data_IF_843866998670
#
_entry.id   IF_843866998670
#
_cell.length_a   1.000
_cell.length_b   1.000
_cell.length_c   1.000
_cell.angle_alpha   90.00
_cell.angle_beta   90.00
_cell.angle_gamma   90.00
#
_symmetry.space_group_name_H-M   'P 1'
#
loop_
_entity.id
_entity.type
_entity.pdbx_description
1 polymer ?
#
# COMPACT_ATOMS: atom_id res chain seq x y z
N UNK A 1 50.95 -17.28 69.70
CA UNK A 1 50.84 -16.47 68.64
C UNK A 1 51.82 -14.66 68.58
N UNK A 2 52.93 -14.68 68.32
CA UNK A 2 53.86 -13.73 69.12
C UNK A 2 52.84 -12.59 68.60
N UNK A 3 53.41 -11.16 69.35
CA UNK A 3 52.94 -9.80 68.51
C UNK A 3 53.25 -9.15 67.34
N UNK A 4 54.44 -10.05 67.29
CA UNK A 4 55.41 -9.85 65.82
C UNK A 4 54.71 -10.47 64.44
N UNK A 5 53.90 -11.65 64.78
CA UNK A 5 52.95 -12.69 63.65
C UNK A 5 51.99 -11.80 63.63
N UNK A 6 51.42 -11.31 64.01
CA UNK A 6 50.14 -10.60 63.80
C UNK A 6 50.34 -9.00 62.89
N UNK A 7 51.45 -8.49 63.32
CA UNK A 7 51.90 -7.52 62.09
C UNK A 7 52.45 -7.70 60.65
N UNK A 8 53.06 -9.18 60.78
CA UNK A 8 53.48 -9.84 59.77
C UNK A 8 52.55 -10.05 58.81
N UNK A 9 51.11 -10.81 59.26
CA UNK A 9 50.24 -11.43 58.79
C UNK A 9 49.22 -9.73 58.69
N UNK A 10 48.84 -8.75 59.22
CA UNK A 10 48.49 -7.65 58.73
C UNK A 10 48.92 -6.88 57.57
N UNK A 11 50.23 -6.64 57.64
CA UNK A 11 51.02 -6.01 55.98
C UNK A 11 50.84 -6.71 54.76
N UNK A 12 50.74 -8.15 55.14
CA UNK A 12 50.37 -8.79 54.29
C UNK A 12 49.24 -8.81 53.17
N UNK A 13 48.41 -8.87 54.26
CA UNK A 13 46.83 -8.69 53.86
C UNK A 13 46.51 -7.44 53.28
N UNK A 14 47.28 -6.12 53.48
CA UNK A 14 47.31 -4.78 53.20
C UNK A 14 47.93 -4.92 52.26
N UNK A 15 48.68 -5.58 52.03
CA UNK A 15 49.81 -5.75 50.49
C UNK A 15 48.57 -6.21 49.39
N UNK A 16 47.91 -7.41 50.01
CA UNK A 16 47.53 -8.29 49.00
C UNK A 16 46.44 -7.03 48.70
N UNK A 17 45.58 -6.57 49.60
CA UNK A 17 44.80 -5.86 49.40
C UNK A 17 44.53 -4.33 48.46
N UNK A 18 45.93 -4.17 48.32
CA UNK A 18 46.46 -2.98 47.87
C UNK A 18 46.90 -3.33 45.77
N UNK A 19 47.13 -4.67 46.12
CA UNK A 19 47.32 -5.11 45.01
C UNK A 19 46.19 -5.31 43.82
N UNK A 20 45.11 -5.43 44.58
CA UNK A 20 43.61 -5.99 44.20
C UNK A 20 42.91 -4.70 43.97
N UNK A 21 43.45 -3.59 44.85
CA UNK A 21 42.53 -2.26 44.09
C UNK A 21 43.30 -1.66 42.92
N UNK A 22 44.04 -1.44 43.12
CA UNK A 22 45.21 -1.54 41.69
C UNK A 22 45.22 -1.90 40.63
N UNK A 23 44.67 -3.30 40.76
CA UNK A 23 44.69 -4.33 39.68
C UNK A 23 43.10 -3.82 39.30
N UNK A 24 41.94 -3.46 39.90
CA UNK A 24 40.65 -2.85 39.70
C UNK A 24 40.63 -1.75 38.96
N UNK A 25 42.07 -1.19 39.17
CA UNK A 25 42.11 0.59 38.71
C UNK A 25 42.61 0.55 37.13
N UNK A 26 42.30 -0.57 36.99
CA UNK A 26 42.72 -0.65 35.20
C UNK A 26 42.37 -1.74 34.27
N UNK A 27 41.13 -1.18 34.51
CA UNK A 27 40.35 -1.94 33.92
C UNK A 27 39.59 -0.73 33.32
N UNK A 28 39.89 -0.35 32.04
CA UNK A 28 39.91 0.38 30.71
C UNK A 28 38.59 -0.48 30.47
N UNK A 29 37.66 0.31 31.33
CA UNK A 29 36.29 -0.39 30.33
C UNK A 29 36.01 0.48 28.92
N UNK A 30 36.42 -0.49 28.14
CA UNK A 30 36.90 -0.06 26.86
C UNK A 30 35.18 0.53 26.73
N UNK A 31 35.30 1.81 26.47
CA UNK A 31 33.86 2.44 26.09
C UNK A 31 33.40 1.80 25.41
N UNK A 32 32.34 0.85 24.59
CA UNK A 32 32.11 0.18 23.50
C UNK A 32 31.31 1.53 23.20
N UNK A 33 31.87 2.26 22.22
CA UNK A 33 31.38 3.47 21.50
C UNK A 33 30.05 2.86 20.53
N UNK A 34 28.79 3.31 20.97
CA UNK A 34 27.63 2.82 20.55
C UNK A 34 27.57 3.56 19.44
N UNK A 35 27.86 2.95 18.66
CA UNK A 35 27.54 3.54 16.85
C UNK A 35 25.77 3.61 16.97
N UNK A 36 25.60 4.71 16.50
CA UNK A 36 24.28 5.22 16.70
C UNK A 36 24.05 5.92 15.14
N UNK A 37 23.94 5.39 13.51
CA UNK A 37 23.63 5.43 12.57
C UNK A 37 22.32 6.85 12.31
N UNK A 38 21.55 7.07 13.50
CA UNK A 38 20.67 7.94 13.04
C UNK A 38 21.68 9.10 14.20
N UNK A 39 22.54 9.41 14.07
CA UNK A 39 22.97 10.89 14.79
C UNK A 39 24.22 11.22 13.94
N UNK A 40 23.57 12.50 13.29
CA UNK A 40 24.52 13.51 12.41
C UNK A 40 25.83 13.05 12.90
N UNK A 41 26.49 13.10 14.19
CA UNK A 41 27.74 13.52 14.60
C UNK A 41 28.65 11.74 14.31
N UNK A 42 27.75 10.49 14.44
CA UNK A 42 28.27 9.16 13.66
C UNK A 42 29.38 9.87 12.59
N UNK A 43 30.81 9.26 12.85
CA UNK A 43 31.43 9.19 11.70
C UNK A 43 30.95 8.43 10.39
N UNK A 44 29.55 7.56 10.90
CA UNK A 44 29.46 6.04 9.98
C UNK A 44 27.35 6.95 9.19
N UNK A 45 27.08 7.79 9.75
CA UNK A 45 26.31 8.60 9.69
C UNK A 45 25.74 8.68 8.17
N UNK A 46 24.95 8.24 7.27
CA UNK A 46 24.97 8.81 5.66
C UNK A 46 22.84 9.55 6.13
N UNK A 47 22.94 10.18 5.16
CA UNK A 47 21.16 10.70 4.91
C UNK A 47 20.67 9.66 4.74
N UNK A 48 19.14 9.72 5.02
CA UNK A 48 18.24 8.94 4.60
C UNK A 48 18.29 8.69 3.01
N UNK A 49 18.49 7.55 2.15
CA UNK A 49 18.39 7.56 1.07
C UNK A 49 17.52 6.30 0.23
N UNK A 50 16.79 5.92 -0.42
CA UNK A 50 16.55 4.63 -0.82
C UNK A 50 16.00 4.50 -1.94
N UNK A 51 17.03 2.96 -1.74
CA UNK A 51 17.11 2.23 -2.96
C UNK A 51 16.05 0.45 -3.51
N UNK A 52 15.26 0.97 -4.32
CA UNK A 52 14.34 0.01 -5.00
C UNK A 52 15.19 -1.08 -5.46
N UNK A 53 14.93 -2.37 -4.83
CA UNK A 53 15.49 -3.31 -5.29
C UNK A 53 15.18 -4.03 -6.15
N UNK A 54 14.05 -4.26 -6.51
CA UNK A 54 13.30 -5.38 -7.12
C UNK A 54 11.84 -4.22 -7.38
N UNK A 55 11.25 -4.54 -9.17
CA UNK A 55 9.95 -4.31 -9.29
C UNK A 55 10.30 -3.80 -10.74
N UNK A 56 8.81 -3.56 -11.27
CA UNK A 56 9.39 -2.97 -12.38
C UNK A 56 9.96 -1.84 -12.96
N UNK A 57 10.83 -1.48 -13.85
CA UNK A 57 11.76 -0.37 -14.31
C UNK A 57 11.27 0.38 -15.04
N UNK A 58 11.51 1.92 -14.72
CA UNK A 58 10.84 3.07 -15.42
C UNK A 58 11.06 2.65 -16.92
N UNK A 59 10.03 2.86 -17.82
CA UNK A 59 9.10 3.00 -18.92
C UNK A 59 9.27 1.38 -19.57
N UNK A 60 9.00 0.38 -18.37
CA UNK A 60 8.35 -0.89 -18.75
C UNK A 60 7.16 -0.60 -19.15
N UNK A 61 6.37 -1.62 -19.86
CA UNK A 61 4.96 -2.24 -19.96
C UNK A 61 4.71 -3.47 -19.01
N UNK A 62 3.79 -3.39 -18.26
CA UNK A 62 3.58 -4.66 -17.68
C UNK A 62 2.36 -5.42 -18.73
N UNK A 63 2.72 -7.20 -18.99
CA UNK A 63 1.35 -7.77 -19.26
C UNK A 63 0.13 -8.13 -18.05
N UNK A 64 0.44 -7.77 -16.84
CA UNK A 64 -0.02 -8.48 -15.40
C UNK A 64 -0.66 -6.99 -14.80
N UNK A 65 -2.00 -7.61 -14.64
CA UNK A 65 -2.59 -6.50 -13.47
C UNK A 65 -2.43 -6.79 -12.64
N UNK A 66 -0.95 -7.12 -12.13
CA UNK A 66 -0.19 -7.29 -11.04
C UNK A 66 1.19 -7.09 -10.68
N UNK A 67 1.58 -6.67 -9.73
CA UNK A 67 3.29 -6.45 -9.45
C UNK A 67 3.61 -5.82 -8.25
N UNK A 68 4.92 -6.78 -7.67
CA UNK A 68 5.38 -5.65 -6.85
C UNK A 68 6.95 -5.04 -7.03
N UNK A 69 6.99 -4.03 -5.25
CA UNK A 69 8.32 -3.61 -5.48
C UNK A 69 8.86 -3.86 -4.32
N UNK A 70 9.90 -3.74 -3.88
CA UNK A 70 10.90 -4.14 -2.77
C UNK A 70 11.40 -2.89 -2.56
N UNK A 71 12.23 -2.30 -1.64
CA UNK A 71 12.81 -1.31 -1.21
C UNK A 71 13.79 -1.31 0.30
N UNK A 72 14.81 -1.05 0.60
CA UNK A 72 15.62 -0.20 1.43
C UNK A 72 16.29 0.74 1.81
N UNK A 73 17.19 1.12 2.65
CA UNK A 73 18.06 1.76 2.44
C UNK A 73 19.48 1.85 1.44
N UNK A 74 19.70 2.44 1.04
CA UNK A 74 21.19 2.46 -0.29
C UNK A 74 22.39 1.87 0.55
N UNK A 75 22.55 2.40 1.44
CA UNK A 75 23.72 2.66 1.95
C UNK A 75 23.61 0.96 3.17
N UNK A 76 24.54 0.15 2.94
CA UNK A 76 24.74 -1.21 3.03
C UNK A 76 24.85 -0.77 4.75
N UNK A 77 25.26 -0.17 5.47
CA UNK A 77 25.73 0.27 6.99
C UNK A 77 23.76 0.05 7.92
N UNK A 78 22.74 0.37 6.93
CA UNK A 78 21.84 0.24 7.64
C UNK A 78 21.27 -1.09 6.85
N UNK A 79 21.42 -1.51 6.46
CA UNK A 79 20.64 -3.27 6.06
C UNK A 79 20.48 -4.22 6.99
N UNK A 80 19.82 -4.79 7.07
CA UNK A 80 18.93 -5.72 8.01
C UNK A 80 20.19 -6.65 7.91
N UNK A 81 20.71 -7.45 9.33
CA UNK A 81 21.71 -7.89 10.27
C UNK A 81 20.97 -8.11 11.65
N UNK A 82 20.48 -9.30 11.11
CA UNK A 82 20.01 -10.19 12.37
C UNK A 82 21.26 -10.81 13.67
N UNK A 83 22.44 -10.20 13.62
CA UNK A 83 23.97 -9.98 14.24
C UNK A 83 23.80 -9.07 15.17
N UNK A 84 23.42 -7.91 14.85
CA UNK A 84 23.49 -6.54 15.70
C UNK A 84 22.35 -6.59 16.30
N UNK A 85 23.15 -5.67 17.75
CA UNK A 85 21.71 -5.59 18.39
C UNK A 85 20.86 -4.65 18.24
N UNK A 86 20.75 -3.76 17.16
CA UNK A 86 19.99 -3.03 16.91
C UNK A 86 20.05 -3.03 15.46
N UNK A 87 18.35 -3.35 14.86
CA UNK A 87 18.21 -3.45 13.76
C UNK A 87 17.94 -2.29 13.09
N UNK A 88 18.77 -1.36 12.18
CA UNK A 88 18.43 -0.31 11.63
C UNK A 88 17.39 -0.28 10.47
N UNK A 89 17.42 -1.14 9.84
CA UNK A 89 16.25 -1.68 8.88
C UNK A 89 14.69 -1.48 9.31
N UNK A 90 15.13 -2.33 10.50
CA UNK A 90 13.35 -2.27 11.28
C UNK A 90 12.91 -0.88 11.51
N UNK A 91 13.76 0.36 11.37
CA UNK A 91 13.51 1.32 12.54
C UNK A 91 13.42 2.42 11.35
N UNK A 92 13.77 2.48 10.22
CA UNK A 92 13.86 3.81 9.34
C UNK A 92 12.69 3.48 8.97
N UNK A 93 11.71 4.73 8.81
CA UNK A 93 10.23 4.77 8.05
C UNK A 93 10.72 5.11 6.93
N UNK A 94 9.16 4.49 6.14
CA UNK A 94 9.54 4.69 4.55
C UNK A 94 8.00 4.94 4.47
N UNK A 95 7.31 5.58 3.32
CA UNK A 95 6.14 6.08 2.90
C UNK A 95 6.33 5.77 1.11
N UNK A 96 5.26 5.47 0.62
CA UNK A 96 4.72 5.31 -0.89
C UNK A 96 4.13 6.19 -0.82
N UNK A 97 3.60 6.32 -2.50
CA UNK A 97 2.65 7.08 -3.30
C UNK A 97 3.00 6.02 -4.38
N UNK A 98 1.18 5.73 -5.07
CA UNK A 98 1.10 5.44 -6.56
C UNK A 98 0.06 6.00 -7.14
N UNK A 99 0.49 6.86 -7.80
CA UNK A 99 -0.76 8.33 -8.23
C UNK A 99 -1.64 9.06 -7.54
N UNK A 100 -1.73 8.78 -6.35
CA UNK A 100 -2.16 9.34 -5.62
C UNK A 100 -1.41 10.03 -4.25
N UNK A 101 -2.14 10.23 -3.15
CA UNK A 101 -1.69 10.12 -1.94
C UNK A 101 -0.46 9.82 -1.49
N UNK A 102 0.03 10.12 -0.34
CA UNK A 102 0.98 9.55 0.57
C UNK A 102 0.46 8.61 1.29
N UNK A 103 0.83 7.35 1.29
CA UNK A 103 0.85 6.38 2.72
C UNK A 103 1.16 6.92 3.78
N UNK A 104 0.79 6.93 4.81
CA UNK A 104 1.39 6.82 6.16
C UNK A 104 3.06 6.60 6.31
N UNK A 105 3.44 7.00 6.87
CA UNK A 105 5.02 6.42 7.57
C UNK A 105 4.99 5.32 8.12
N UNK A 106 5.38 4.64 8.08
CA UNK A 106 5.37 3.06 8.43
C UNK A 106 6.94 2.44 8.68
N UNK A 107 7.67 1.85 9.35
CA UNK A 107 8.81 1.34 9.99
C UNK A 107 8.81 -0.12 9.60
N UNK A 108 9.69 -1.04 9.24
CA UNK A 108 10.07 -2.58 9.82
C UNK A 108 8.76 -2.88 10.83
N UNK A 109 9.23 -2.65 11.77
CA UNK A 109 8.48 -3.23 13.10
C UNK A 109 6.81 -2.97 13.23
N UNK A 110 6.51 -1.79 12.31
CA UNK A 110 4.99 -1.49 12.63
C UNK A 110 4.37 -1.94 11.53
N UNK A 111 5.19 -2.56 10.62
CA UNK A 111 4.45 -3.25 9.69
C UNK A 111 4.29 -4.82 10.02
N UNK A 112 5.23 -5.41 10.33
CA UNK A 112 5.34 -6.54 11.35
C UNK A 112 4.12 -6.88 12.15
N UNK A 113 4.16 -5.46 13.25
CA UNK A 113 2.58 -5.65 14.22
C UNK A 113 1.50 -5.85 13.53
N UNK A 114 1.46 -4.89 12.52
CA UNK A 114 -0.24 -4.60 11.74
C UNK A 114 -0.24 -5.68 10.58
N UNK A 115 0.84 -6.88 10.02
CA UNK A 115 0.71 -7.56 9.25
C UNK A 115 -0.41 -7.92 7.84
N UNK A 116 0.05 -6.39 7.47
CA UNK A 116 -1.21 -5.90 6.08
C UNK A 116 -0.29 -6.87 4.87
N UNK A 117 -1.48 -7.19 4.09
CA UNK A 117 -1.50 -8.00 2.90
C UNK A 117 -1.10 -7.83 1.86
N UNK A 118 -1.18 -6.13 1.75
CA UNK A 118 -0.52 -5.63 0.60
C UNK A 118 1.04 -4.52 0.94
N UNK A 119 1.56 -4.62 2.20
CA UNK A 119 3.04 -3.89 1.98
C UNK A 119 3.46 -4.62 3.86
N UNK A 120 4.08 -5.34 3.52
CA UNK A 120 4.80 -5.87 4.44
C UNK A 120 6.64 -5.74 4.82
N UNK A 121 7.32 -6.29 5.40
CA UNK A 121 8.53 -5.93 5.86
C UNK A 121 8.91 -7.59 5.95
N UNK A 122 10.03 -7.82 5.01
CA UNK A 122 10.40 -9.52 5.16
C UNK A 122 11.88 -9.34 6.29
N UNK A 123 11.55 -10.43 7.25
CA UNK A 123 12.44 -10.22 8.60
C UNK A 123 13.63 -11.02 7.99
N UNK A 124 13.72 -11.91 6.69
CA UNK A 124 15.24 -12.77 6.19
C UNK A 124 15.71 -11.79 5.52
N UNK A 125 15.50 -10.78 4.44
CA UNK A 125 16.01 -10.21 3.65
C UNK A 125 16.34 -8.29 4.54
N UNK A 126 15.07 -8.27 5.37
CA UNK A 126 14.95 -6.32 5.72
C UNK A 126 14.72 -5.67 4.79
N UNK A 127 13.90 -6.20 3.95
CA UNK A 127 13.28 -5.19 2.37
C UNK A 127 11.67 -5.12 2.93
N UNK A 128 11.44 -4.36 2.40
CA UNK A 128 10.20 -3.55 2.86
C UNK A 128 9.45 -4.34 1.10
N UNK A 129 8.17 -4.61 1.43
CA UNK A 129 7.66 -5.27 -0.20
C UNK A 129 6.12 -4.82 -0.53
N UNK A 130 5.93 -4.00 -1.58
CA UNK A 130 4.92 -4.00 -1.77
C UNK A 130 3.96 -4.55 -2.76
N UNK A 131 3.26 -5.20 -3.14
CA UNK A 131 2.28 -5.76 -3.64
C UNK A 131 0.92 -4.83 -4.46
N UNK A 132 1.28 -5.25 -5.10
CA UNK A 132 -0.14 -3.91 -6.42
C UNK A 132 -0.89 -5.37 -7.04
N UNK A 133 -2.43 -5.20 -6.85
CA UNK A 133 -2.89 -6.05 -7.47
C UNK A 133 -4.25 -5.40 -7.91
N UNK A 134 -4.87 -5.75 -9.56
CA UNK A 134 -6.06 -5.04 -10.00
C UNK A 134 -5.68 -3.94 -10.85
N UNK A 135 -4.85 -3.80 -11.31
CA UNK A 135 -4.03 -1.99 -11.86
C UNK A 135 -4.68 -2.27 -13.41
N UNK A 136 -5.07 -1.50 -13.00
CA UNK A 136 -5.67 -1.16 -14.70
C UNK A 136 -4.63 -0.69 -16.01
N UNK A 137 -5.15 -0.38 -17.40
CA UNK A 137 -4.57 -0.36 -18.31
C UNK A 137 -4.19 1.23 -18.81
N UNK A 138 -3.46 1.89 -17.48
CA UNK A 138 -2.87 3.45 -17.38
C UNK A 138 -1.36 3.41 -17.04
N UNK A 139 -1.07 4.55 -17.52
CA UNK A 139 0.20 5.09 -16.51
C UNK A 139 0.71 5.04 -15.35
N UNK A 140 1.36 4.61 -14.39
CA UNK A 140 1.75 4.35 -13.53
C UNK A 140 2.84 5.08 -13.06
N UNK A 141 2.72 6.05 -11.65
CA UNK A 141 4.19 6.66 -11.11
C UNK A 141 4.26 5.92 -9.47
N UNK A 142 5.01 5.35 -9.16
CA UNK A 142 5.44 4.97 -7.95
C UNK A 142 6.72 5.79 -7.19
N UNK A 143 6.39 6.44 -6.20
CA UNK A 143 7.21 7.11 -5.57
C UNK A 143 7.55 6.32 -3.87
N UNK A 144 8.92 6.34 -3.38
CA UNK A 144 9.30 6.21 -2.30
C UNK A 144 10.19 7.19 -1.45
N UNK A 145 9.56 6.91 -0.13
CA UNK A 145 10.59 7.91 0.28
C UNK A 145 11.19 7.53 1.85
N UNK A 146 12.69 7.75 2.54
CA UNK A 146 12.57 7.38 3.88
C UNK A 146 12.60 8.37 4.69
N UNK A 147 12.34 7.88 6.32
CA UNK A 147 12.72 9.05 7.21
C UNK A 147 13.16 7.70 8.66
N UNK A 148 14.15 8.76 9.19
CA UNK A 148 15.16 8.33 9.77
C UNK A 148 13.57 8.67 11.45
N UNK A 149 14.36 7.79 12.46
CA UNK A 149 13.81 8.38 14.01
C UNK A 149 13.57 9.05 14.42
N UNK A 150 14.56 10.01 13.75
CA UNK A 150 15.32 11.24 14.24
C UNK A 150 13.97 12.53 13.28
N UNK A 151 13.69 12.15 12.59
CA UNK A 151 12.52 13.07 11.63
C UNK A 151 13.50 13.40 10.59
N UNK A 152 14.45 13.36 10.10
CA UNK A 152 15.19 13.70 9.01
C UNK A 152 14.76 12.99 7.72
N UNK A 153 14.21 13.93 6.61
CA UNK A 153 13.83 13.07 5.44
C UNK A 153 14.71 12.74 4.68
N UNK A 154 14.52 12.17 3.49
CA UNK A 154 15.06 12.11 2.17
C UNK A 154 14.48 13.24 1.61
N UNK A 155 15.84 13.88 0.61
CA UNK A 155 15.67 14.98 -0.10
C UNK A 155 15.40 14.64 -1.61
N UNK A 156 15.99 13.58 -2.33
CA UNK A 156 15.54 12.94 -3.03
C UNK A 156 15.29 11.29 -3.44
N UNK A 157 13.87 11.04 -3.60
CA UNK A 157 13.34 10.00 -3.68
C UNK A 157 13.53 8.80 -4.85
N UNK A 158 13.73 8.07 -5.01
CA UNK A 158 13.36 7.33 -6.25
C UNK A 158 11.73 7.56 -6.57
N UNK A 159 11.98 7.49 -8.01
CA UNK A 159 10.56 7.51 -8.64
C UNK A 159 10.63 6.14 -10.02
N UNK A 160 9.46 5.72 -10.04
CA UNK A 160 9.51 4.39 -11.20
C UNK A 160 8.30 4.81 -12.03
N UNK A 161 8.63 5.23 -13.16
CA UNK A 161 7.24 5.20 -14.32
C UNK A 161 6.87 3.87 -14.75
N UNK A 162 5.79 3.54 -14.85
CA UNK A 162 5.45 2.13 -15.66
C UNK A 162 4.09 1.93 -16.44
N UNK A 163 4.00 1.18 -17.17
CA UNK A 163 2.63 1.27 -17.77
C UNK A 163 2.34 -0.20 -17.40
N UNK A 164 0.48 -0.08 -17.65
CA UNK A 164 0.44 -1.91 -17.94
C UNK A 164 -0.36 -1.91 -18.92
N UNK A 165 -0.56 -2.97 -19.67
CA UNK A 165 -1.42 -2.92 -21.08
C UNK A 165 -1.95 -4.53 -20.87
N UNK A 166 -3.08 -4.82 -20.78
CA UNK A 166 -3.31 -6.23 -19.86
C UNK A 166 -4.81 -6.71 -20.75
N UNK A 167 -5.26 -5.76 -20.78
CA UNK A 167 -6.71 -5.77 -20.98
C UNK A 167 -7.03 -5.81 -22.38
N UNK A 168 -7.80 -6.69 -23.24
CA UNK A 168 -7.94 -6.25 -24.82
C UNK A 168 -9.73 -6.38 -24.66
N UNK A 169 -10.45 -5.34 -25.54
CA UNK A 169 -11.64 -5.96 -25.69
C UNK A 169 -12.74 -5.18 -24.47
N UNK A 170 -14.00 -5.10 -24.59
CA UNK A 170 -15.15 -4.35 -23.73
C UNK A 170 -15.08 -5.41 -22.38
N UNK A 171 -14.74 -4.35 -21.09
CA UNK A 171 -14.60 -4.66 -20.19
C UNK A 171 -15.60 -3.66 -19.16
N UNK A 172 -16.10 -4.45 -17.65
CA UNK A 172 -16.69 -3.58 -16.87
C UNK A 172 -15.97 -4.44 -15.68
N UNK A 173 -15.19 -2.89 -15.31
CA UNK A 173 -14.31 -2.98 -13.78
C UNK A 173 -14.60 -2.05 -12.98
N UNK A 174 -14.40 -2.39 -11.66
CA UNK A 174 -14.22 -1.20 -10.65
C UNK A 174 -13.21 -0.25 -10.88
N UNK A 175 -12.99 0.45 -10.93
CA UNK A 175 -11.77 1.98 -10.88
C UNK A 175 -12.04 3.23 -9.81
N UNK A 176 -10.63 3.29 -9.32
CA UNK A 176 -9.24 2.49 -9.97
C UNK A 176 -9.53 0.72 -9.37
N UNK A 177 -8.61 0.37 -9.78
CA UNK A 177 -8.88 -0.91 -9.30
C UNK A 177 -7.80 -1.26 -8.42
N UNK A 178 -7.29 -0.26 -7.55
CA UNK A 178 -6.80 -0.53 -6.06
C UNK A 178 -6.50 0.94 -5.71
N UNK A 179 -7.51 0.84 -4.62
CA UNK A 179 -7.42 2.47 -3.68
C UNK A 179 -6.53 2.06 -2.54
N UNK A 180 -6.47 3.40 -2.09
CA UNK A 180 -5.69 3.12 -0.52
C UNK A 180 -6.47 4.44 0.14
N UNK A 181 -6.67 4.01 1.45
CA UNK A 181 -7.14 4.90 2.15
C UNK A 181 -6.97 4.65 3.56
N UNK A 182 -7.17 5.44 4.38
CA UNK A 182 -7.46 5.90 6.11
C UNK A 182 -8.08 5.06 6.50
N UNK A 183 -7.70 4.68 7.61
CA UNK A 183 -8.68 3.78 8.25
C UNK A 183 -10.03 4.58 8.97
N UNK A 184 -11.21 4.90 9.40
CA UNK A 184 -12.59 5.51 9.47
C UNK A 184 -12.73 6.42 8.05
N UNK A 185 -11.59 6.47 7.07
CA UNK A 185 -12.26 7.36 5.76
C UNK A 185 -13.17 7.06 5.02
N UNK A 186 -13.19 7.91 4.07
CA UNK A 186 -14.11 7.74 3.08
C UNK A 186 -13.79 7.48 1.53
N UNK A 187 -13.93 6.54 0.74
CA UNK A 187 -13.17 6.73 -0.59
C UNK A 187 -14.23 6.36 -1.57
N UNK A 188 -13.55 6.27 -2.43
CA UNK A 188 -14.70 6.38 -4.02
C UNK A 188 -14.25 5.63 -5.18
N UNK A 189 -15.38 4.91 -5.21
CA UNK A 189 -14.62 3.71 -6.95
C UNK A 189 -16.04 3.54 -7.66
N UNK A 190 -15.68 3.55 -9.14
CA UNK A 190 -17.02 3.51 -10.16
C UNK A 190 -16.47 2.25 -10.96
N UNK A 191 -17.94 1.96 -11.07
CA UNK A 191 -18.17 0.95 -12.18
C UNK A 191 -17.63 1.44 -13.48
N UNK A 192 -16.68 0.94 -14.15
CA UNK A 192 -16.49 1.69 -15.17
C UNK A 192 -16.37 0.82 -16.47
N UNK A 193 -16.70 1.25 -17.69
CA UNK A 193 -16.67 0.40 -18.88
C UNK A 193 -15.63 0.62 -19.94
N UNK A 194 -15.16 -0.10 -20.44
CA UNK A 194 -13.44 0.06 -21.22
C UNK A 194 -13.99 -0.30 -22.98
N UNK A 195 -14.21 0.55 -23.95
CA UNK A 195 -14.36 0.33 -24.86
C UNK A 195 -15.39 -0.51 -25.53
N UNK A 196 -16.50 0.07 -24.97
CA UNK A 196 -17.83 -0.42 -25.44
C UNK A 196 -18.52 0.03 -26.36
N UNK A 197 -18.89 -1.06 -27.03
CA UNK A 197 -19.89 -0.49 -28.50
C UNK A 197 -21.01 -0.29 -28.58
N UNK A 198 -22.06 0.95 -28.61
CA UNK A 198 -23.38 0.80 -28.90
C UNK A 198 -24.60 -0.04 -27.76
N UNK A 199 -23.34 1.01 -26.42
CA UNK A 199 -24.08 0.69 -24.92
C UNK A 199 -25.60 0.88 -25.06
N UNK A 200 -26.24 0.21 -24.69
CA UNK A 200 -27.70 0.67 -24.42
C UNK A 200 -28.48 0.37 -23.06
N UNK A 201 -27.97 -0.49 -21.98
CA UNK A 201 -28.07 -1.18 -21.06
C UNK A 201 -26.99 -2.27 -20.18
N UNK A 202 -27.52 -2.20 -18.93
CA UNK A 202 -26.68 -2.70 -18.05
C UNK A 202 -28.10 -3.68 -16.77
N UNK A 203 -27.05 -5.05 -16.39
CA UNK A 203 -27.35 -4.97 -15.06
C UNK A 203 -26.22 -5.05 -14.59
N UNK A 204 -25.78 -4.73 -13.14
CA UNK A 204 -24.37 -4.68 -12.43
C UNK A 204 -25.17 -4.94 -10.84
N UNK A 205 -24.31 -6.18 -10.75
CA UNK A 205 -24.58 -6.46 -9.18
C UNK A 205 -22.72 -6.54 -8.62
N UNK A 206 -22.70 -5.59 -7.39
CA UNK A 206 -21.54 -5.35 -6.82
C UNK A 206 -21.59 -5.86 -5.31
N UNK A 207 -20.46 -6.83 -4.90
CA UNK A 207 -20.65 -7.67 -3.43
C UNK A 207 -19.19 -6.98 -3.11
N UNK A 208 -19.23 -6.69 -1.70
CA UNK A 208 -18.19 -5.92 -0.48
C UNK A 208 -18.76 -6.85 0.55
N UNK A 209 -17.00 -6.46 1.14
CA UNK A 209 -17.28 -6.62 2.52
C UNK A 209 -18.07 -5.93 3.57
N UNK A 210 -19.54 -6.10 3.77
CA UNK A 210 -20.29 -4.93 4.91
C UNK A 210 -19.82 -4.94 6.23
N UNK A 211 -19.23 -5.80 6.89
CA UNK A 211 -18.09 -5.61 8.30
C UNK A 211 -16.85 -4.92 8.08
N UNK A 212 -16.40 -4.73 6.85
CA UNK A 212 -15.00 -3.88 6.47
C UNK A 212 -15.18 -2.46 6.11
N UNK A 213 -16.34 -2.25 5.26
CA UNK A 213 -16.94 -1.27 4.12
C UNK A 213 -18.11 -1.00 4.56
N UNK A 214 -18.63 0.06 4.38
CA UNK A 214 -20.06 0.35 4.44
C UNK A 214 -20.73 1.35 3.02
N UNK A 215 -21.24 0.96 2.04
CA UNK A 215 -21.64 2.24 0.88
C UNK A 215 -22.93 3.06 1.80
N UNK A 216 -22.41 4.21 1.71
CA UNK A 216 -23.08 5.34 1.80
C UNK A 216 -23.51 6.06 0.80
N UNK A 217 -23.40 6.49 -0.19
CA UNK A 217 -24.19 6.44 -1.17
C UNK A 217 -23.47 5.90 -3.01
N UNK A 218 -24.45 6.23 -3.78
CA UNK A 218 -23.78 5.84 -4.98
C UNK A 218 -24.68 6.79 -6.08
N UNK A 219 -23.57 7.48 -7.25
CA UNK A 219 -24.63 8.34 -8.08
C UNK A 219 -24.10 7.31 -9.42
N UNK A 220 -24.47 7.82 -10.33
CA UNK A 220 -25.22 7.58 -11.72
C UNK A 220 -23.81 8.82 -12.59
N UNK A 221 -22.76 8.10 -12.92
CA UNK A 221 -22.00 9.28 -13.35
C UNK A 221 -22.48 10.57 -14.31
N UNK A 222 -22.73 11.67 -14.26
CA UNK A 222 -22.81 12.70 -14.55
C UNK A 222 -22.08 13.68 -14.51
N UNK A 223 -20.21 13.32 -14.41
CA UNK A 223 -19.49 14.70 -14.59
C UNK A 223 -19.10 14.50 -16.04
N UNK A 224 -18.16 15.49 -16.29
CA UNK A 224 -18.17 16.27 -17.89
C UNK A 224 -17.17 15.51 -18.99
N UNK A 225 -16.78 14.13 -18.15
CA UNK A 225 -16.80 12.82 -19.11
C UNK A 225 -18.05 12.04 -19.66
N UNK A 226 -19.12 12.71 -19.51
CA UNK A 226 -20.23 11.84 -19.39
C UNK A 226 -20.67 11.20 -20.35
N UNK A 227 -20.51 10.22 -20.08
CA UNK A 227 -20.22 8.19 -21.05
C UNK A 227 -22.16 8.68 -21.13
N UNK A 228 -22.80 8.63 -20.10
CA UNK A 228 -24.39 8.06 -20.31
C UNK A 228 -24.73 9.26 -21.01
N UNK A 229 -24.50 10.51 -20.82
CA UNK A 229 -24.90 11.86 -21.49
C UNK A 229 -24.52 11.78 -22.97
N UNK A 230 -23.55 11.01 -23.35
CA UNK A 230 -23.95 10.85 -25.18
C UNK A 230 -24.77 10.41 -25.60
N UNK A 231 -25.66 9.47 -25.16
CA UNK A 231 -26.79 9.33 -25.67
C UNK A 231 -28.08 10.84 -25.42
N UNK A 232 -28.54 10.39 -26.56
CA UNK A 232 -29.86 11.51 -27.11
C UNK A 232 -30.85 11.26 -25.70
N UNK A 233 -30.96 9.99 -25.24
CA UNK A 233 -32.22 9.17 -24.77
C UNK A 233 -32.19 9.50 -23.49
N UNK A 234 -32.89 8.96 -22.45
CA UNK A 234 -33.17 9.18 -20.95
C UNK A 234 -32.89 8.34 -20.44
N UNK A 235 -31.45 8.29 -19.62
CA UNK A 235 -31.25 7.15 -18.63
C UNK A 235 -32.23 7.03 -17.53
N UNK A 236 -32.89 5.57 -17.60
CA UNK A 236 -33.77 4.99 -16.60
C UNK A 236 -32.94 3.41 -15.79
N UNK A 237 -33.24 3.75 -14.56
CA UNK A 237 -32.44 2.77 -13.53
C UNK A 237 -33.44 2.08 -12.76
N UNK A 238 -33.22 1.55 -12.40
CA UNK A 238 -33.96 0.61 -11.04
C UNK A 238 -33.11 0.17 -9.99
N UNK A 239 -33.19 0.46 -8.48
CA UNK A 239 -32.05 -0.28 -8.05
C UNK A 239 -32.32 -0.76 -6.93
N UNK A 240 -31.67 -1.88 -6.39
CA UNK A 240 -31.97 -2.40 -5.40
C UNK A 240 -30.29 -2.41 -4.14
N UNK A 241 -30.19 -2.25 -3.41
CA UNK A 241 -29.31 -2.04 -1.97
C UNK A 241 -29.52 -2.62 -0.80
N UNK A 242 -28.86 -3.68 -0.45
CA UNK A 242 -29.03 -3.98 0.62
C UNK A 242 -27.33 -4.08 1.37
N UNK A 243 -27.32 -2.75 2.39
CA UNK A 243 -26.19 -2.73 3.04
C UNK A 243 -25.57 -3.73 4.23
N UNK A 244 -26.77 -4.64 4.19
CA UNK A 244 -26.92 -6.02 4.99
C UNK A 244 -26.07 -6.61 4.81
N UNK A 245 -26.05 -6.88 3.68
CA UNK A 245 -25.63 -8.32 3.12
C UNK A 245 -24.34 -7.67 2.44
N UNK A 246 -23.99 -6.44 2.26
CA UNK A 246 -22.88 -5.48 1.29
C UNK A 246 -23.37 -6.07 -0.28
N UNK A 247 -24.48 -5.78 -0.68
CA UNK A 247 -25.20 -6.12 -2.29
C UNK A 247 -25.51 -5.23 -2.42
N UNK A 248 -24.99 -4.56 -3.40
CA UNK A 248 -26.01 -3.63 -4.36
C UNK A 248 -26.03 -3.59 -6.17
N UNK A 249 -27.57 -3.71 -6.62
CA UNK A 249 -27.86 -4.30 -7.50
C UNK A 249 -28.26 -2.97 -8.10
N UNK A 250 -28.19 -2.72 -9.52
CA UNK A 250 -28.80 -1.74 -10.67
C UNK A 250 -29.04 -2.33 -11.78
N UNK A 251 -30.20 -2.47 -12.20
CA UNK A 251 -30.35 -2.66 -13.72
C UNK A 251 -31.16 -0.86 -14.65
N UNK A 252 -29.97 -0.31 -15.38
CA UNK A 252 -29.76 0.73 -16.09
C UNK A 252 -30.20 0.14 -17.75
N UNK A 253 -30.71 1.38 -17.85
CA UNK A 253 -30.66 1.28 -19.59
C UNK A 253 -31.22 2.97 -19.85
N UNK A 254 -30.88 2.95 -21.23
CA UNK A 254 -31.00 4.32 -22.36
C UNK A 254 -32.44 3.98 -22.98
N UNK A 255 -33.26 5.10 -22.71
CA UNK A 255 -34.83 4.94 -23.43
C UNK A 255 -34.89 6.20 -24.67
N UNK A 256 -35.81 5.75 -25.18
CA UNK A 256 -36.03 6.92 -26.14
C UNK A 256 -36.27 6.05 -28.05
N UNK A 257 -36.92 6.92 -28.81
CA UNK A 257 -37.76 6.01 -30.08
C UNK A 257 -36.21 5.98 -31.25
N UNK A 258 -35.67 7.13 -30.89
CA UNK A 258 -34.24 7.23 -32.06
C UNK A 258 -32.99 7.28 -31.47
N UNK A 259 -32.93 5.83 -30.07
CA UNK A 259 -31.42 6.08 -29.84
C UNK A 259 -30.66 5.47 -30.09
N UNK A 260 -29.70 6.10 -30.50
CA UNK A 260 -28.33 5.26 -31.03
C UNK A 260 -27.71 4.57 -29.01
N UNK A 261 -26.78 3.64 -28.97
CA UNK A 261 -26.31 3.37 -28.33
C UNK A 261 -24.60 4.33 -28.14
N UNK A 262 -24.52 4.15 -26.68
CA UNK A 262 -23.25 5.10 -26.36
C UNK A 262 -21.89 3.85 -26.77
N UNK A 263 -20.83 4.65 -26.92
CA UNK A 263 -19.44 3.92 -27.43
C UNK A 263 -18.34 4.62 -26.98
N UNK A 264 -17.63 3.78 -26.69
CA UNK A 264 -15.99 3.93 -26.10
C UNK A 264 -15.98 3.91 -24.34
N UNK A 265 -15.12 4.43 -23.68
CA UNK A 265 -14.82 4.23 -22.66
C UNK A 265 -15.33 5.71 -21.49
N UNK A 266 -16.14 5.08 -19.98
CA UNK A 266 -16.50 5.73 -18.91
C UNK A 266 -16.75 5.22 -17.91
N UNK A 267 -17.12 6.34 -16.86
CA UNK A 267 -17.54 5.75 -15.29
C UNK A 267 -18.94 5.87 -15.81
N UNK A 268 -19.87 4.56 -15.57
CA UNK A 268 -21.13 4.55 -15.07
C UNK A 268 -21.79 4.69 -13.96
N UNK A 269 -21.00 4.47 -12.30
CA UNK A 269 -21.70 4.35 -11.71
C UNK A 269 -20.54 4.98 -10.57
N UNK A 270 -20.58 6.03 -9.66
CA UNK A 270 -19.81 6.05 -8.45
C UNK A 270 -20.18 5.70 -7.10
N UNK A 271 -19.55 4.65 -7.07
CA UNK A 271 -19.97 3.99 -5.39
C UNK A 271 -19.14 5.35 -3.86
N UNK A 272 -19.77 5.53 -2.97
CA UNK A 272 -19.27 6.64 -2.14
C UNK A 272 -19.22 5.15 -0.91
N UNK A 273 -18.01 4.62 -0.21
CA UNK A 273 -17.74 3.94 0.88
C UNK A 273 -17.25 4.66 2.34
N UNK A 274 -17.69 4.09 3.05
CA UNK A 274 -16.84 4.83 4.24
C UNK A 274 -16.24 3.11 5.17
N UNK A 275 -14.81 2.65 5.25
CA UNK A 275 -14.58 2.27 6.44
C UNK A 275 -14.91 2.33 7.40
N UNK A 276 -15.50 0.73 7.76
CA UNK A 276 -15.83 0.67 9.22
C UNK A 276 -15.14 -0.36 9.74
N UNK A 277 -14.32 -1.86 9.78
CA UNK A 277 -13.94 -2.37 9.96
C UNK A 277 -12.31 -2.35 10.70
N UNK A 278 -11.72 -3.58 10.52
CA UNK A 278 -10.18 -3.50 11.00
C UNK A 278 -9.89 -3.19 9.59
N UNK A 279 -8.26 -2.75 9.94
CA UNK A 279 -7.38 -2.33 8.52
C UNK A 279 -6.55 -3.55 7.64
N UNK A 280 -6.22 -3.45 6.46
CA UNK A 280 -6.53 -4.62 6.30
C UNK A 280 -6.31 -4.41 4.43
N UNK A 281 -6.93 -5.68 3.62
CA UNK A 281 -6.97 -5.41 2.25
C UNK A 281 -8.47 -6.41 1.88
N UNK A 282 -9.71 -5.84 1.21
CA UNK A 282 -10.89 -6.77 0.84
C UNK A 282 -11.28 -5.59 -0.98
N UNK A 283 -11.67 -6.87 -1.10
CA UNK A 283 -12.13 -6.46 -2.50
C UNK A 283 -13.40 -6.32 -2.65
N UNK A 284 -13.54 -5.56 -3.59
CA UNK A 284 -15.18 -4.79 -4.38
C UNK A 284 -15.48 -5.88 -5.45
N UNK A 285 -16.12 -6.87 -5.23
CA UNK A 285 -16.68 -7.87 -6.66
C UNK A 285 -17.26 -7.39 -7.48
N UNK A 286 -17.48 -7.28 -9.10
CA UNK A 286 -18.70 -7.23 -9.92
C UNK A 286 -18.52 -8.63 -10.17
N UNK A 287 -20.37 -8.71 -9.94
CA UNK A 287 -20.70 -10.33 -10.07
C UNK A 287 -20.75 -10.78 -11.50
N UNK A 288 -20.61 -12.28 -11.50
CA UNK A 288 -20.76 -12.82 -13.11
C UNK A 288 -21.91 -12.53 -13.37
N UNK A 289 -22.87 -12.56 -12.85
CA UNK A 289 -24.22 -11.97 -13.13
C UNK A 289 -24.01 -10.81 -13.83
N UNK A 290 -23.35 -9.68 -13.75
CA UNK A 290 -23.70 -8.87 -14.01
C UNK A 290 -23.17 -8.58 -15.90
N UNK A 291 -24.03 -7.99 -16.56
CA UNK A 291 -23.78 -7.64 -18.16
C UNK A 291 -24.23 -6.59 -18.97
N UNK A 292 -23.33 -6.30 -19.72
CA UNK A 292 -23.86 -5.24 -20.72
C UNK A 292 -24.28 -5.22 -22.00
N UNK A 293 -25.04 -4.18 -22.27
CA UNK A 293 -25.90 -4.62 -23.64
C UNK A 293 -26.17 -3.81 -24.65
N UNK A 294 -25.67 -4.18 -26.22
CA UNK A 294 -25.78 -2.80 -27.00
C UNK A 294 -27.67 -2.62 -27.50
N UNK A 295 -27.32 -2.03 -28.15
CA UNK A 295 -28.76 -1.65 -29.12
C UNK A 295 -29.90 -3.15 -29.37
N UNK A 296 -28.74 -3.99 -30.00
CA UNK A 296 -29.71 -5.15 -30.45
C UNK A 296 -29.58 -6.65 -29.08
N UNK A 297 -29.58 -5.86 -28.07
CA UNK A 297 -29.30 -6.61 -26.48
C UNK A 297 -28.58 -7.97 -26.67
N UNK A 298 -27.67 -7.69 -27.13
CA UNK A 298 -26.88 -8.32 -26.68
C UNK A 298 -25.52 -8.25 -25.73
N UNK A 299 -25.41 -9.24 -25.18
CA UNK A 299 -24.00 -9.21 -24.26
C UNK A 299 -22.89 -8.53 -25.16
N UNK A 300 -22.17 -7.35 -24.24
CA UNK A 300 -21.25 -6.83 -25.16
C UNK A 300 -19.98 -7.20 -24.38
N UNK A 301 -19.52 -7.06 -23.07
CA UNK A 301 -18.97 -7.20 -21.62
C UNK A 301 -18.08 -8.50 -22.39
N UNK A 302 -16.92 -8.88 -22.55
CA UNK A 302 -15.66 -10.11 -22.49
C UNK A 302 -15.26 -10.05 -21.35
N UNK A 303 -14.80 -9.34 -20.53
CA UNK A 303 -14.00 -9.17 -19.56
C UNK A 303 -14.44 -8.63 -18.62
N UNK A 304 -14.87 -9.24 -16.91
CA UNK A 304 -14.92 -8.29 -15.32
C UNK A 304 -14.33 -8.34 -14.59
N UNK A 305 -13.75 -7.39 -14.03
CA UNK A 305 -13.06 -6.74 -13.18
C UNK A 305 -12.65 -6.37 -11.84
N UNK A 306 -12.46 -7.16 -10.81
CA UNK A 306 -13.43 -6.38 -9.42
C UNK A 306 -11.79 -5.42 -9.40
N UNK A 307 -12.33 -4.72 -8.17
CA UNK A 307 -11.52 -3.78 -7.08
C UNK A 307 -10.77 -4.55 -6.01
N UNK A 308 -9.83 -3.25 -5.23
CA UNK A 308 -9.45 -3.87 -3.93
C UNK A 308 -8.84 -2.47 -3.38
N UNK A 309 -9.72 -2.58 -1.95
CA UNK A 309 -9.48 -1.38 -1.55
C UNK A 309 -8.61 -2.49 0.15
N UNK A 310 -7.01 -1.32 0.19
CA UNK A 310 -6.04 -1.58 0.95
C UNK A 310 -6.00 -0.20 1.70
N UNK A 311 -6.66 -0.33 3.80
CA UNK A 311 -6.65 0.23 4.60
C UNK A 311 -5.48 0.46 5.53
N UNK A 312 -5.05 1.19 5.96
CA UNK A 312 -3.78 1.11 6.66
C UNK A 312 -4.32 1.62 8.30
#
# INVERSE_FOLDING_TARGET
MSSNDKYKILNYLLSVLMLIVYSCGQLEVASIEVVNLFDPSDDQYSLPDTEIVDGPISGMTLDSSSTYFTWQHSDPAYHYDPTHEVDYAERINYRYRLNSSWSPWLNGNALMERQFDFWSFDTLTGLHVLELAYLEDINYQLEVMSKYPTNIQEENWPNISFSVDVYDGTELLISPGQVFADSGGVFYVNAKLIDVTDFMGMHLEVQYDNSFMQLQNYYLESDSSDFLLQSSGQVINFVENDPQSGHFQIDLGIAGGSVTGVSGTGNIIRFVFEHIGEVGQRQIIISSESNVRDVYNNSVVEHIFPGVVSIW
#
